data_IF_244112227640
#
_entry.id   IF_244112227640
#
_cell.length_a   1.000
_cell.length_b   1.000
_cell.length_c   1.000
_cell.angle_alpha   90.00
_cell.angle_beta   90.00
_cell.angle_gamma   90.00
#
_symmetry.space_group_name_H-M   'P 1'
#
loop_
_entity.id
_entity.type
_entity.pdbx_description
1 polymer ?
#
# COMPACT_ATOMS: atom_id res chain seq x y z
N UNK A 1 22.49 -90.86 -21.21
CA UNK A 1 22.52 -89.78 -19.96
C UNK A 1 23.52 -88.82 -20.25
N UNK A 2 23.57 -87.66 -20.76
CA UNK A 2 22.56 -86.72 -19.92
C UNK A 2 22.30 -86.01 -21.46
N UNK A 3 21.17 -85.09 -21.27
CA UNK A 3 20.92 -84.15 -22.55
C UNK A 3 21.53 -82.56 -21.87
N UNK A 4 21.73 -81.79 -22.96
CA UNK A 4 21.92 -80.53 -22.76
C UNK A 4 20.93 -79.77 -22.99
N UNK A 5 20.64 -78.85 -21.91
CA UNK A 5 19.49 -77.64 -21.84
C UNK A 5 19.93 -76.58 -22.53
N UNK A 6 18.90 -75.45 -23.29
CA UNK A 6 19.36 -74.48 -23.51
C UNK A 6 18.64 -73.30 -22.40
N UNK A 7 20.39 -72.16 -22.65
CA UNK A 7 19.80 -71.70 -21.49
C UNK A 7 18.61 -69.89 -21.86
N UNK A 8 17.99 -69.58 -20.98
CA UNK A 8 16.92 -68.74 -21.32
C UNK A 8 17.25 -67.51 -21.12
N UNK A 9 17.38 -66.54 -21.59
CA UNK A 9 17.83 -65.06 -21.41
C UNK A 9 16.43 -64.77 -20.11
N UNK A 10 17.91 -63.81 -19.50
CA UNK A 10 17.10 -63.07 -18.20
C UNK A 10 15.97 -62.03 -19.14
N UNK A 11 15.14 -62.07 -18.38
CA UNK A 11 14.01 -60.85 -18.79
C UNK A 11 14.49 -59.15 -18.75
N UNK A 12 14.38 -58.34 -19.75
CA UNK A 12 14.88 -56.56 -20.05
C UNK A 12 14.24 -56.16 -18.39
N UNK A 13 14.68 -55.49 -17.71
CA UNK A 13 13.99 -54.46 -16.93
C UNK A 13 14.18 -53.46 -18.11
N UNK A 14 12.56 -52.77 -17.72
CA UNK A 14 12.41 -51.65 -18.90
C UNK A 14 12.66 -50.77 -17.30
N UNK A 15 14.05 -49.75 -17.29
CA UNK A 15 14.36 -48.88 -15.92
C UNK A 15 13.10 -47.12 -16.76
N UNK A 16 12.17 -47.19 -15.93
CA UNK A 16 11.36 -46.12 -16.25
C UNK A 16 12.57 -45.29 -15.42
N UNK A 17 13.21 -44.13 -16.64
CA UNK A 17 13.61 -42.84 -16.01
C UNK A 17 12.34 -41.99 -15.49
N UNK A 18 12.16 -41.47 -14.28
CA UNK A 18 11.31 -40.23 -13.54
C UNK A 18 12.23 -39.36 -14.30
N UNK A 19 11.91 -38.72 -15.05
CA UNK A 19 12.37 -37.07 -15.16
C UNK A 19 11.63 -36.48 -14.35
N UNK A 20 12.33 -35.21 -13.10
CA UNK A 20 11.65 -34.70 -12.07
C UNK A 20 10.76 -33.73 -13.55
N UNK A 21 9.60 -33.99 -12.87
CA UNK A 21 8.33 -32.43 -13.41
C UNK A 21 9.36 -31.40 -12.83
N UNK A 22 9.65 -30.56 -13.44
CA UNK A 22 10.70 -29.14 -13.12
C UNK A 22 9.12 -28.25 -13.61
N UNK A 23 8.21 -27.76 -12.21
CA UNK A 23 7.17 -27.27 -12.13
C UNK A 23 7.63 -25.90 -12.58
N UNK A 24 7.37 -25.66 -13.76
CA UNK A 24 8.20 -23.87 -13.77
C UNK A 24 7.17 -22.97 -12.78
N UNK A 25 6.80 -22.32 -11.73
CA UNK A 25 6.32 -21.70 -11.30
C UNK A 25 6.91 -20.51 -12.13
N UNK A 26 5.60 -19.83 -12.49
CA UNK A 26 5.62 -18.11 -13.19
C UNK A 26 6.39 -17.66 -12.17
N UNK A 27 7.79 -16.96 -12.63
CA UNK A 27 7.99 -15.69 -11.50
C UNK A 27 7.15 -14.96 -11.75
N UNK A 28 6.01 -14.48 -10.56
CA UNK A 28 5.34 -13.45 -10.19
C UNK A 28 6.36 -12.13 -10.59
N UNK A 29 6.67 -11.76 -12.08
CA UNK A 29 6.69 -10.48 -12.19
C UNK A 29 6.74 -9.28 -10.77
N UNK A 30 7.46 -8.94 -10.53
CA UNK A 30 7.43 -7.61 -9.70
C UNK A 30 5.95 -6.54 -9.52
N UNK A 31 5.03 -6.84 -9.02
CA UNK A 31 3.61 -6.48 -8.82
C UNK A 31 4.26 -5.27 -9.25
N UNK A 32 3.01 -4.71 -9.95
CA UNK A 32 3.25 -3.33 -10.79
C UNK A 32 2.77 -2.70 -9.01
N UNK A 33 3.18 -2.13 -8.86
CA UNK A 33 3.23 -0.89 -7.23
C UNK A 33 2.25 0.15 -7.76
N UNK A 34 1.77 0.93 -6.45
CA UNK A 34 0.40 2.19 -6.86
C UNK A 34 1.07 3.29 -6.17
N UNK A 35 2.66 3.60 -6.45
CA UNK A 35 3.26 4.62 -5.84
C UNK A 35 2.85 6.03 -5.60
N UNK A 36 1.75 6.45 -6.68
CA UNK A 36 1.39 7.62 -6.92
C UNK A 36 0.09 7.94 -7.10
N UNK A 37 -0.50 8.73 -6.81
CA UNK A 37 -2.16 8.93 -6.75
C UNK A 37 -2.89 8.61 -8.16
N UNK A 38 -2.25 8.62 -9.44
CA UNK A 38 -2.65 7.90 -10.97
C UNK A 38 -1.51 6.84 -10.82
N UNK A 39 -1.19 6.13 -10.43
CA UNK A 39 -0.43 4.96 -10.87
C UNK A 39 0.95 5.04 -10.93
N UNK A 40 1.15 6.05 -11.84
CA UNK A 40 2.82 6.86 -12.08
C UNK A 40 2.78 8.56 -12.04
N UNK A 41 4.08 9.13 -12.77
CA UNK A 41 4.13 10.07 -12.30
C UNK A 41 3.10 11.40 -13.38
N UNK A 42 2.82 10.41 -14.33
CA UNK A 42 2.20 11.02 -15.50
C UNK A 42 0.34 11.37 -15.07
N UNK A 43 0.21 9.99 -13.97
CA UNK A 43 -0.77 10.07 -13.28
C UNK A 43 -2.09 8.97 -14.55
N UNK A 44 -1.42 8.36 -15.55
CA UNK A 44 -2.15 7.82 -16.35
C UNK A 44 -3.64 6.71 -15.63
N UNK A 45 -3.37 6.51 -14.54
CA UNK A 45 -4.66 5.46 -14.24
C UNK A 45 -4.53 3.83 -14.59
N UNK A 46 -3.24 3.94 -15.00
CA UNK A 46 -3.20 2.25 -15.74
C UNK A 46 -1.97 1.52 -14.89
N UNK A 47 -2.72 0.15 -14.75
CA UNK A 47 -1.63 -1.05 -14.55
C UNK A 47 -1.81 -2.29 -15.24
N UNK A 48 -0.14 -2.40 -15.54
CA UNK A 48 -0.07 -3.75 -16.20
C UNK A 48 -0.49 -5.07 -15.75
N UNK A 49 -1.01 -4.92 -14.36
CA UNK A 49 -1.15 -6.25 -13.78
C UNK A 49 -2.68 -6.78 -14.84
N UNK A 50 -2.02 -8.04 -15.18
CA UNK A 50 -2.99 -9.01 -16.17
C UNK A 50 -3.97 -10.16 -15.16
N UNK A 51 -4.10 -10.57 -13.96
CA UNK A 51 -4.55 -11.75 -13.17
C UNK A 51 -5.98 -11.33 -13.43
N UNK A 52 -6.30 -10.27 -13.07
CA UNK A 52 -7.94 -9.94 -13.49
C UNK A 52 -7.98 -9.30 -15.17
N UNK A 53 -9.03 -10.25 -15.61
CA UNK A 53 -9.71 -9.54 -16.81
C UNK A 53 -10.97 -9.86 -17.35
N UNK A 54 -11.56 -9.76 -18.48
CA UNK A 54 -12.60 -9.86 -18.74
C UNK A 54 -13.16 -10.89 -18.29
N UNK A 55 -12.60 -12.12 -18.26
CA UNK A 55 -13.25 -13.52 -18.60
C UNK A 55 -12.94 -14.12 -16.89
N UNK A 56 -12.64 -13.68 -15.79
CA UNK A 56 -12.63 -13.58 -14.46
C UNK A 56 -12.88 -12.88 -13.47
N UNK A 57 -13.32 -11.43 -13.92
CA UNK A 57 -13.67 -10.33 -13.23
C UNK A 57 -15.09 -10.58 -12.22
N UNK A 58 -16.21 -11.58 -13.26
CA UNK A 58 -17.23 -11.81 -12.50
C UNK A 58 -17.09 -13.18 -11.44
N UNK A 59 -15.74 -13.35 -11.16
CA UNK A 59 -15.30 -14.59 -9.78
C UNK A 59 -14.71 -13.38 -8.69
N UNK A 60 -14.58 -12.21 -8.64
CA UNK A 60 -14.10 -11.28 -7.67
C UNK A 60 -14.81 -11.63 -6.20
N UNK A 61 -14.09 -11.58 -5.14
CA UNK A 61 -14.95 -12.10 -3.90
C UNK A 61 -14.22 -10.87 -3.26
N UNK A 62 -15.12 -10.18 -1.69
CA UNK A 62 -13.99 -9.49 -1.15
C UNK A 62 -13.13 -10.39 -0.38
N UNK A 63 -11.54 -9.71 -0.73
CA UNK A 63 -10.80 -10.74 0.21
C UNK A 63 -10.66 -9.78 1.34
N UNK A 64 -11.11 -8.91 1.85
CA UNK A 64 -10.83 -7.75 3.47
C UNK A 64 -11.79 -6.80 3.45
N UNK A 65 -12.31 -6.32 4.32
CA UNK A 65 -12.77 -4.66 4.32
C UNK A 65 -12.37 -4.09 5.67
N UNK A 66 -11.99 -3.31 5.87
CA UNK A 66 -11.26 -2.44 6.64
C UNK A 66 -12.27 -1.11 7.38
N UNK A 67 -12.41 -1.07 8.73
CA UNK A 67 -13.15 0.11 8.93
C UNK A 67 -12.14 1.07 10.18
N UNK A 68 -11.95 2.56 9.90
CA UNK A 68 -11.48 2.62 10.12
C UNK A 68 -11.38 3.70 11.77
N UNK A 69 -13.05 3.18 12.07
CA UNK A 69 -13.26 3.65 13.58
C UNK A 69 -13.75 4.89 13.41
N UNK A 70 -13.93 5.89 12.10
CA UNK A 70 -14.36 7.15 12.45
C UNK A 70 -15.98 7.66 12.41
N UNK A 71 -16.50 6.51 12.24
CA UNK A 71 -17.88 6.58 12.20
C UNK A 71 -18.32 6.67 13.98
N UNK A 72 -17.65 5.97 14.83
CA UNK A 72 -17.85 5.73 15.97
C UNK A 72 -17.12 6.99 17.01
N UNK A 73 -16.03 7.57 16.10
CA UNK A 73 -15.08 8.64 16.81
C UNK A 73 -16.30 9.77 16.94
N UNK A 74 -15.96 10.46 15.23
CA UNK A 74 -16.69 11.23 15.21
C UNK A 74 -18.32 11.64 14.57
N UNK A 75 -19.05 10.89 14.85
CA UNK A 75 -20.73 10.78 15.02
C UNK A 75 -21.18 11.32 13.61
N UNK A 76 -21.63 12.69 14.45
CA UNK A 76 -22.69 13.24 13.61
C UNK A 76 -22.01 14.06 12.75
N UNK A 77 -20.60 14.32 12.91
CA UNK A 77 -19.80 15.31 11.82
C UNK A 77 -19.20 14.27 10.91
N UNK A 78 -19.54 13.15 10.62
CA UNK A 78 -19.36 12.40 9.60
C UNK A 78 -20.25 12.63 8.43
N UNK A 79 -21.20 13.40 8.87
CA UNK A 79 -22.18 14.15 7.83
C UNK A 79 -21.59 15.38 7.23
N UNK A 80 -20.53 15.93 7.68
CA UNK A 80 -19.74 17.07 6.68
C UNK A 80 -18.48 15.97 6.00
N UNK A 81 -18.70 14.79 5.84
CA UNK A 81 -17.42 14.28 5.26
C UNK A 81 -17.44 13.98 4.12
N UNK A 82 -16.32 13.58 2.78
CA UNK A 82 -16.60 13.30 1.43
C UNK A 82 -15.06 12.28 1.23
N UNK A 83 -15.15 11.23 1.25
CA UNK A 83 -14.21 10.12 0.87
C UNK A 83 -13.79 10.70 -0.41
N UNK A 84 -12.45 10.57 -0.27
CA UNK A 84 -11.64 11.07 -2.02
C UNK A 84 -10.85 10.47 -1.59
N UNK A 85 -9.98 9.73 -1.03
CA UNK A 85 -8.56 9.13 -0.58
C UNK A 85 -8.74 8.12 -2.05
N UNK A 86 -7.60 8.19 -2.75
CA UNK A 86 -6.77 7.18 -3.96
C UNK A 86 -5.72 6.61 -3.03
N UNK A 87 -5.55 5.28 -2.28
CA UNK A 87 -4.68 4.89 -1.74
C UNK A 87 -2.96 4.31 -2.74
N UNK A 88 -2.35 4.64 -1.88
CA UNK A 88 -1.01 4.01 -2.59
C UNK A 88 -0.31 2.63 -2.16
N UNK A 89 0.05 1.94 -3.09
CA UNK A 89 0.98 0.78 -2.38
C UNK A 89 2.54 1.39 -2.03
N UNK A 90 3.16 1.42 -0.84
CA UNK A 90 4.23 1.62 -0.89
C UNK A 90 5.48 0.37 -1.36
N UNK A 91 6.12 0.82 -1.70
CA UNK A 91 7.84 -0.25 -1.99
C UNK A 91 8.14 -1.11 -0.88
N UNK A 92 8.53 -1.95 -1.00
CA UNK A 92 9.05 -2.89 -0.05
C UNK A 92 10.19 -2.54 1.16
N UNK A 93 11.05 -1.15 0.58
CA UNK A 93 11.68 -0.56 1.22
C UNK A 93 11.45 0.50 1.98
N UNK A 94 10.29 0.83 1.95
CA UNK A 94 8.69 1.92 2.93
C UNK A 94 8.30 0.90 3.45
N UNK A 95 8.36 0.13 3.61
CA UNK A 95 7.10 -1.17 4.49
C UNK A 95 6.21 -1.59 3.61
N UNK A 96 6.09 -1.47 2.04
CA UNK A 96 4.84 -2.11 1.58
C UNK A 96 3.69 -2.67 2.07
N UNK A 97 3.06 -1.23 2.78
CA UNK A 97 1.92 -1.08 3.64
C UNK A 97 1.17 -0.19 2.03
N UNK A 98 -0.42 -0.39 1.89
CA UNK A 98 -1.25 0.39 1.66
C UNK A 98 -1.82 1.38 2.76
N UNK A 99 -1.71 2.66 1.85
CA UNK A 99 -1.72 3.58 2.92
C UNK A 99 -2.91 4.92 2.24
N UNK A 100 -3.46 5.17 2.63
CA UNK A 100 -4.82 6.09 2.48
C UNK A 100 -4.74 6.99 3.63
N UNK A 101 -6.04 8.05 3.41
CA UNK A 101 -6.37 8.87 4.90
C UNK A 101 -7.55 9.12 4.56
N UNK A 102 -8.03 9.05 6.05
CA UNK A 102 -9.38 9.32 6.21
C UNK A 102 -9.61 10.82 6.22
N UNK A 103 -11.18 11.15 6.18
CA UNK A 103 -11.81 12.57 5.98
C UNK A 103 -11.33 13.73 7.17
N UNK A 104 -11.11 13.17 8.20
CA UNK A 104 -10.07 13.62 9.18
C UNK A 104 -8.99 13.93 9.00
N UNK A 105 -8.69 13.26 8.17
CA UNK A 105 -6.49 13.38 7.65
C UNK A 105 -5.67 12.67 8.52
N UNK A 106 -6.62 11.68 9.02
CA UNK A 106 -5.43 10.25 9.61
C UNK A 106 -5.30 9.20 8.66
N UNK A 107 -3.60 9.69 8.71
CA UNK A 107 -3.49 8.68 7.88
C UNK A 107 -3.19 7.46 8.39
N UNK A 108 -3.72 6.06 7.83
CA UNK A 108 -3.91 4.67 8.26
C UNK A 108 -2.92 4.18 7.14
N UNK A 109 -1.87 2.69 7.50
CA UNK A 109 -1.42 2.29 6.78
C UNK A 109 -1.73 0.14 6.98
N UNK A 110 -2.31 -0.13 6.01
CA UNK A 110 -2.62 -1.24 5.79
C UNK A 110 -1.60 -2.34 5.48
N UNK A 111 -1.44 -3.72 6.15
CA UNK A 111 -1.46 -4.96 5.25
C UNK A 111 -2.00 -4.77 4.23
N UNK A 112 -1.54 -4.92 2.99
CA UNK A 112 -2.00 -5.41 1.49
C UNK A 112 -3.12 -6.18 1.61
N UNK A 113 -2.09 -7.82 1.99
CA UNK A 113 -2.83 -8.82 1.79
C UNK A 113 -3.94 -9.18 3.05
N UNK A 114 -3.92 -8.97 4.02
CA UNK A 114 -4.85 -8.45 4.87
C UNK A 114 -5.93 -7.87 5.65
N UNK A 115 -5.50 -6.60 5.04
CA UNK A 115 -6.19 -5.61 5.67
C UNK A 115 -5.61 -5.19 6.66
N UNK A 116 -4.91 -5.69 7.74
CA UNK A 116 -4.58 -5.74 9.42
C UNK A 116 -3.90 -4.12 9.35
N UNK A 117 -4.37 -3.08 10.37
CA UNK A 117 -3.78 -1.79 10.12
C UNK A 117 -2.10 -2.15 11.06
N UNK A 118 -0.92 -1.93 10.52
CA UNK A 118 0.38 -1.45 10.69
C UNK A 118 0.57 -0.31 11.89
N UNK A 119 -0.08 0.55 11.10
CA UNK A 119 -0.02 1.74 11.99
C UNK A 119 -0.97 2.86 11.53
N UNK A 120 -1.02 3.85 12.36
CA UNK A 120 -1.80 5.02 11.83
C UNK A 120 -1.40 6.65 12.73
N UNK A 121 -1.15 7.83 12.01
CA UNK A 121 -0.96 8.70 12.40
C UNK A 121 -2.34 10.11 12.45
N UNK A 122 -2.37 10.37 13.44
CA UNK A 122 -3.60 11.32 13.47
C UNK A 122 -2.73 12.69 13.82
N UNK A 123 -3.05 13.67 12.34
CA UNK A 123 -2.37 15.34 12.70
C UNK A 123 -3.43 16.07 14.09
N UNK A 124 -4.50 15.39 15.04
CA UNK A 124 -5.86 16.24 15.61
C UNK A 124 -5.33 17.54 14.87
N UNK A 125 -6.09 17.57 13.59
CA UNK A 125 -6.59 18.48 12.97
C UNK A 125 -7.75 19.31 13.82
N UNK A 126 -7.69 20.59 13.40
CA UNK A 126 -8.69 21.29 14.03
C UNK A 126 -10.03 20.88 12.98
N UNK A 127 -10.90 21.16 14.03
CA UNK A 127 -12.80 20.81 13.24
C UNK A 127 -13.45 21.96 12.79
N UNK A 128 -13.01 23.30 13.26
CA UNK A 128 -13.75 24.11 13.30
C UNK A 128 -13.71 24.71 11.53
N UNK A 129 -15.24 25.85 11.33
CA UNK A 129 -15.42 26.34 10.14
C UNK A 129 -16.70 25.33 9.68
N UNK A 130 -16.93 25.93 8.34
CA UNK A 130 -18.22 24.43 7.60
C UNK A 130 -17.34 24.03 6.45
N UNK A 131 -16.14 24.13 6.14
CA UNK A 131 -15.85 23.36 5.16
C UNK A 131 -16.37 21.84 5.49
N UNK A 132 -16.31 21.18 4.12
CA UNK A 132 -16.60 19.59 4.09
C UNK A 132 -15.47 19.02 4.61
N UNK A 133 -14.97 17.91 5.65
CA UNK A 133 -13.84 17.13 6.27
C UNK A 133 -13.68 16.30 4.54
N UNK A 134 -12.62 16.39 3.91
CA UNK A 134 -11.70 15.81 2.94
C UNK A 134 -10.99 15.42 3.35
N UNK A 135 -9.97 14.52 2.48
CA UNK A 135 -8.44 13.97 2.24
C UNK A 135 -8.62 13.32 0.68
N UNK A 136 -7.80 13.50 -0.24
CA UNK A 136 -7.50 13.51 -1.24
C UNK A 136 -6.15 12.02 -1.59
N UNK A 137 -5.72 11.54 -0.47
CA UNK A 137 -4.34 10.93 -0.43
C UNK A 137 -3.60 11.39 0.19
N UNK A 138 -2.39 11.12 0.32
CA UNK A 138 -1.26 11.10 0.95
C UNK A 138 -0.05 10.71 -0.76
N UNK A 139 1.00 11.64 -0.76
CA UNK A 139 2.22 11.24 -1.39
C UNK A 139 3.44 11.03 -0.88
N UNK A 140 4.17 10.13 -1.53
CA UNK A 140 5.47 9.70 -1.22
C UNK A 140 6.39 10.19 -2.23
N UNK A 141 7.69 10.58 -0.88
CA UNK A 141 8.95 10.58 -1.71
C UNK A 141 10.04 10.05 -0.82
N UNK A 142 11.19 9.77 -1.68
CA UNK A 142 12.17 9.50 -1.16
C UNK A 142 13.66 10.56 -1.06
N UNK A 143 13.87 10.82 0.59
CA UNK A 143 14.76 11.74 0.40
C UNK A 143 16.41 10.77 0.49
N UNK A 144 16.62 11.10 -0.55
CA UNK A 144 17.95 10.48 -0.73
C UNK A 144 19.06 10.92 -0.14
N UNK A 145 19.14 12.45 0.70
CA UNK A 145 20.15 12.48 1.36
C UNK A 145 19.82 11.48 2.95
N UNK A 146 18.98 11.22 3.31
CA UNK A 146 19.03 10.63 4.72
C UNK A 146 19.04 8.88 4.28
N UNK A 147 20.04 9.08 5.18
CA UNK A 147 20.77 7.07 5.05
C UNK A 147 20.04 6.29 5.17
N UNK A 148 20.62 5.33 4.32
CA UNK A 148 19.49 4.21 4.04
C UNK A 148 19.07 3.67 5.21
N UNK A 149 18.09 2.97 5.98
CA UNK A 149 17.70 2.27 7.11
C UNK A 149 17.04 3.68 8.43
N UNK A 150 17.42 5.12 7.62
CA UNK A 150 17.34 5.89 8.80
C UNK A 150 15.70 6.40 8.59
N UNK A 151 15.45 6.65 9.51
CA UNK A 151 13.98 7.35 9.78
C UNK A 151 13.98 8.57 9.12
N UNK A 152 12.95 8.83 8.00
CA UNK A 152 12.36 10.22 7.46
C UNK A 152 13.49 10.26 5.89
N UNK A 153 14.08 8.83 5.61
CA UNK A 153 14.33 8.29 4.19
C UNK A 153 13.45 8.22 3.46
N UNK A 154 11.94 7.32 3.89
CA UNK A 154 10.57 7.48 3.14
C UNK A 154 10.09 8.25 3.99
N UNK A 155 9.44 9.08 2.55
CA UNK A 155 8.59 10.18 3.82
C UNK A 155 7.52 10.43 2.94
N UNK A 156 5.85 10.46 3.87
CA UNK A 156 5.05 10.46 3.30
C UNK A 156 4.46 12.14 3.78
N UNK A 157 3.81 12.73 2.69
CA UNK A 157 3.45 13.88 2.51
C UNK A 157 1.45 13.88 2.63
N UNK A 158 1.39 14.70 3.45
CA UNK A 158 0.07 15.29 3.61
C UNK A 158 -0.68 16.91 3.85
N UNK A 159 -1.51 17.29 3.06
CA UNK A 159 -2.13 18.04 3.44
C UNK A 159 -3.31 17.85 4.37
N UNK A 160 -3.54 18.68 5.50
CA UNK A 160 -4.57 18.81 6.52
C UNK A 160 -5.09 20.04 6.31
N UNK A 161 -7.32 19.55 6.94
CA UNK A 161 -8.00 20.39 6.56
C UNK A 161 -7.36 22.24 7.64
N UNK A 162 -6.84 21.87 8.47
CA UNK A 162 -6.28 23.11 9.32
C UNK A 162 -5.12 24.05 8.61
N UNK A 163 -4.70 23.29 7.45
CA UNK A 163 -4.02 23.97 6.49
C UNK A 163 -2.47 23.70 7.07
N UNK A 164 -2.00 22.57 7.53
CA UNK A 164 -0.81 22.26 7.89
C UNK A 164 -0.71 20.91 6.56
N UNK A 165 0.92 21.06 5.92
CA UNK A 165 1.60 20.32 5.48
C UNK A 165 2.68 19.49 6.47
N UNK A 166 2.21 18.28 6.46
CA UNK A 166 3.04 17.52 7.40
C UNK A 166 3.98 16.44 6.48
N UNK A 167 5.32 15.84 7.27
CA UNK A 167 5.91 14.97 6.49
C UNK A 167 6.31 13.85 7.52
N UNK A 168 5.59 12.91 7.57
CA UNK A 168 5.65 11.39 8.45
C UNK A 168 6.74 10.57 7.58
N UNK A 169 7.43 9.46 8.61
CA UNK A 169 7.85 8.38 8.03
C UNK A 169 6.80 7.19 7.61
N UNK A 170 6.76 6.65 6.28
CA UNK A 170 6.48 6.04 5.62
C UNK A 170 6.64 4.40 6.69
N UNK A 171 7.22 4.34 7.39
CA UNK A 171 7.42 2.42 7.64
C UNK A 171 6.74 2.63 9.69
N UNK A 172 7.04 3.87 9.82
CA UNK A 172 6.17 4.20 11.42
C UNK A 172 5.28 5.01 11.74
N UNK A 173 5.09 5.77 10.32
CA UNK A 173 4.03 7.03 10.82
C UNK A 173 4.67 8.19 11.65
N UNK A 174 5.29 8.24 12.04
CA UNK A 174 6.04 9.67 13.06
C UNK A 174 6.76 10.67 12.19
N UNK A 175 6.49 11.75 12.86
CA UNK A 175 6.71 13.17 12.12
C UNK A 175 7.73 12.84 11.86
N UNK A 176 8.33 13.37 10.69
CA UNK A 176 10.31 13.81 10.58
C UNK A 176 10.54 15.19 10.85
N UNK A 177 11.05 15.12 11.79
CA UNK A 177 11.59 16.19 12.77
C UNK A 177 12.15 17.44 11.90
N UNK A 178 12.82 17.06 11.20
CA UNK A 178 14.22 17.99 10.33
C UNK A 178 13.03 18.60 8.88
N UNK A 179 11.65 18.32 8.75
CA UNK A 179 10.76 18.84 8.44
C UNK A 179 10.12 20.14 8.91
N UNK A 180 9.94 21.75 8.29
CA UNK A 180 9.58 22.37 9.33
C UNK A 180 9.81 22.52 10.65
N UNK A 181 8.62 22.48 11.74
CA UNK A 181 8.58 22.58 12.64
C UNK A 181 8.16 21.23 13.50
N UNK A 182 8.85 20.30 13.96
CA UNK A 182 8.65 19.03 14.68
C UNK A 182 7.76 18.21 13.15
N UNK A 183 8.18 18.37 11.83
CA UNK A 183 7.60 17.54 10.88
C UNK A 183 6.29 18.30 10.08
N UNK A 184 5.79 19.74 10.38
CA UNK A 184 4.71 20.12 9.51
C UNK A 184 5.24 21.56 9.79
N UNK A 185 4.52 22.41 8.51
CA UNK A 185 4.81 23.51 7.46
C UNK A 185 3.44 24.50 7.82
N UNK A 186 3.28 25.19 8.42
CA UNK A 186 1.96 26.23 8.19
C UNK A 186 1.40 26.54 6.34
N UNK A 187 0.16 26.49 6.16
CA UNK A 187 0.00 26.70 4.61
C UNK A 187 -0.68 27.82 4.60
N UNK A 188 -0.69 28.82 5.49
CA UNK A 188 -0.94 30.49 5.69
C UNK A 188 -0.27 31.12 5.99
N UNK A 189 -0.02 32.55 5.10
CA UNK A 189 0.94 33.55 5.63
C UNK A 189 -0.03 34.74 7.21
N UNK A 190 1.00 35.49 7.32
CA UNK A 190 0.63 36.62 8.06
C UNK A 190 -0.27 37.04 8.50
N UNK A 191 -1.72 36.95 7.74
CA UNK A 191 -2.74 37.06 8.23
C UNK A 191 -3.70 36.07 8.72
N UNK A 192 -3.06 34.81 8.90
CA UNK A 192 -3.43 34.35 9.76
C UNK A 192 -4.53 32.67 8.88
N UNK A 193 -4.74 32.15 9.61
CA UNK A 193 -5.98 31.02 9.78
C UNK A 193 -7.47 31.49 9.49
N UNK A 194 -7.65 31.96 8.60
CA UNK A 194 -9.05 32.50 8.48
C UNK A 194 -9.95 30.55 8.43
N UNK A 195 -10.93 30.68 9.02
CA UNK A 195 -11.54 29.46 8.76
C UNK A 195 -12.84 29.87 7.71
N UNK A 196 -13.49 29.75 7.12
CA UNK A 196 -14.69 30.06 6.08
C UNK A 196 -15.50 29.10 5.43
#
# INVERSE_FOLDING_TARGET
MAALLPHKPPPTAWLLALLPAVCSVPAAGAEPGWLYYGGDQGGRHYSEAAQIDRSNVQDLEVAWTFRSGDMATYGEEMKKTSTQSTPILLPAAAGESLVYCTPFNRVIALDPASGAQRWSFDPQIDHGGDRPFRCRGVSYALEPRTPVGRACRHRLYLSTHDRQLWAIDATDGRPCAGFGEGGRVQLYGDEGLVPG
#
